data_IF_788044774568
#
_entry.id   IF_788044774568
#
_cell.length_a   1.000
_cell.length_b   1.000
_cell.length_c   1.000
_cell.angle_alpha   90.00
_cell.angle_beta   90.00
_cell.angle_gamma   90.00
#
_symmetry.space_group_name_H-M   'P 1'
#
loop_
_entity.id
_entity.type
_entity.pdbx_description
1 polymer ?
#
# COMPACT_ATOMS: atom_id res chain seq x y z
N UNK A 1 0.05 -51.35 -15.45
CA UNK A 1 -0.44 -50.17 -14.78
C UNK A 1 0.38 -48.86 -15.80
N UNK A 2 -0.05 -48.16 -16.13
CA UNK A 2 0.64 -47.26 -16.76
C UNK A 2 0.97 -45.71 -16.15
N UNK A 3 2.36 -45.57 -16.31
CA UNK A 3 2.54 -44.58 -15.31
C UNK A 3 2.54 -43.39 -15.90
N UNK A 4 2.93 -41.93 -15.04
CA UNK A 4 2.24 -40.73 -15.14
C UNK A 4 3.37 -40.12 -16.28
N UNK A 5 2.26 -39.69 -17.37
CA UNK A 5 2.49 -38.87 -18.65
C UNK A 5 3.47 -37.97 -17.94
N UNK A 6 4.97 -37.11 -17.89
CA UNK A 6 5.39 -36.29 -17.97
C UNK A 6 4.57 -35.04 -19.13
N UNK A 7 4.04 -34.32 -18.58
CA UNK A 7 3.86 -32.65 -19.58
C UNK A 7 4.56 -32.06 -20.12
N UNK A 8 5.50 -31.72 -21.25
CA UNK A 8 6.60 -31.70 -21.61
C UNK A 8 5.93 -29.96 -22.05
N UNK A 9 6.30 -29.22 -20.82
CA UNK A 9 6.12 -27.79 -21.60
C UNK A 9 6.99 -26.90 -22.37
N UNK A 10 6.15 -26.72 -23.86
CA UNK A 10 6.85 -26.32 -24.95
C UNK A 10 7.41 -24.77 -24.78
N UNK A 11 8.79 -24.56 -24.74
CA UNK A 11 8.95 -23.33 -24.50
C UNK A 11 8.63 -22.20 -24.83
N UNK A 12 8.40 -21.28 -24.03
CA UNK A 12 7.70 -19.54 -24.99
C UNK A 12 8.22 -19.45 -25.58
N UNK A 13 8.17 -18.46 -26.77
CA UNK A 13 8.75 -18.29 -27.87
C UNK A 13 9.41 -16.76 -27.27
N UNK A 14 10.14 -15.95 -27.40
CA UNK A 14 10.73 -14.70 -26.85
C UNK A 14 9.87 -13.62 -27.20
N UNK A 15 9.50 -13.24 -25.78
CA UNK A 15 8.62 -11.97 -26.12
C UNK A 15 9.37 -11.20 -27.18
N UNK A 16 9.14 -10.29 -28.09
CA UNK A 16 9.43 -9.12 -29.02
C UNK A 16 9.12 -8.09 -28.27
N UNK A 17 9.78 -7.29 -27.91
CA UNK A 17 10.21 -5.79 -27.57
C UNK A 17 9.17 -5.08 -28.45
N UNK A 18 8.03 -4.65 -28.21
CA UNK A 18 7.37 -3.31 -29.21
C UNK A 18 8.29 -2.13 -28.72
N UNK A 19 8.44 -1.39 -30.03
CA UNK A 19 9.15 -0.37 -30.12
C UNK A 19 8.34 0.86 -28.97
N UNK A 20 9.36 1.68 -28.28
CA UNK A 20 9.01 2.35 -27.59
C UNK A 20 8.01 3.73 -28.24
N UNK A 21 6.21 3.89 -27.89
CA UNK A 21 5.15 4.37 -28.23
C UNK A 21 5.99 5.66 -28.07
N UNK A 22 6.40 6.75 -28.70
CA UNK A 22 6.55 7.93 -28.44
C UNK A 22 5.32 8.95 -27.59
N UNK A 23 6.00 9.19 -25.93
CA UNK A 23 5.04 9.51 -25.19
C UNK A 23 5.09 11.28 -25.12
N UNK A 24 4.37 11.99 -25.71
CA UNK A 24 4.43 13.16 -25.54
C UNK A 24 3.71 14.11 -24.10
N UNK A 25 4.35 14.47 -23.82
CA UNK A 25 3.86 15.26 -22.33
C UNK A 25 3.08 16.71 -22.91
N UNK A 26 2.00 16.87 -22.91
CA UNK A 26 1.26 18.37 -22.74
C UNK A 26 0.91 18.83 -21.47
N UNK A 27 1.25 19.89 -21.07
CA UNK A 27 1.59 20.36 -19.68
C UNK A 27 0.08 21.61 -19.80
N UNK A 28 -1.35 21.82 -19.70
CA UNK A 28 -2.36 22.70 -19.61
C UNK A 28 -2.62 23.39 -18.06
N UNK A 29 -2.78 24.84 -18.35
CA UNK A 29 -2.67 24.84 -17.52
C UNK A 29 -4.18 25.22 -16.80
N UNK A 30 -4.68 24.77 -15.31
CA UNK A 30 -5.90 24.30 -15.03
C UNK A 30 -6.35 26.03 -14.60
N UNK A 31 -7.19 26.45 -15.61
CA UNK A 31 -8.35 27.93 -15.29
C UNK A 31 -9.41 27.49 -14.46
N UNK A 32 -9.73 27.35 -13.20
CA UNK A 32 -10.48 27.71 -12.26
C UNK A 32 -11.34 29.04 -12.06
N UNK A 33 -12.51 28.83 -11.80
CA UNK A 33 -12.89 29.75 -11.06
C UNK A 33 -12.68 30.29 -9.76
N UNK A 34 -13.36 31.10 -8.82
CA UNK A 34 -13.22 31.40 -7.51
C UNK A 34 -13.90 29.79 -6.38
N UNK A 35 -15.24 29.64 -7.02
CA UNK A 35 -15.76 28.43 -6.96
C UNK A 35 -15.01 27.37 -6.94
N UNK A 36 -15.32 26.77 -8.09
CA UNK A 36 -14.29 25.65 -8.40
C UNK A 36 -12.91 25.81 -7.52
N UNK A 37 -11.77 26.66 -7.35
CA UNK A 37 -10.79 26.73 -6.45
C UNK A 37 -11.00 26.21 -4.92
N UNK A 38 -12.65 26.81 -4.73
CA UNK A 38 -12.41 26.69 -3.11
C UNK A 38 -13.04 25.17 -3.16
N UNK A 39 -14.09 24.59 -3.85
CA UNK A 39 -14.36 23.19 -3.86
C UNK A 39 -12.82 22.22 -3.85
N UNK A 40 -12.31 22.46 -5.18
CA UNK A 40 -10.96 22.07 -4.99
C UNK A 40 -9.57 21.52 -3.82
N UNK A 41 -9.78 23.12 -3.21
CA UNK A 41 -9.49 23.10 -1.87
C UNK A 41 -9.40 22.33 -0.62
N UNK A 42 -10.65 22.61 -0.50
CA UNK A 42 -11.61 21.71 0.51
C UNK A 42 -11.37 20.08 0.29
N UNK A 43 -11.60 19.76 -1.23
CA UNK A 43 -11.38 18.62 -1.24
C UNK A 43 -9.69 17.87 -1.01
N UNK A 44 -8.62 18.45 -1.42
CA UNK A 44 -6.99 18.55 -1.53
C UNK A 44 -6.61 18.11 -0.24
N UNK A 45 -7.24 19.35 1.12
CA UNK A 45 -6.76 19.54 2.37
C UNK A 45 -7.90 18.27 3.15
N UNK A 46 -8.97 18.10 2.43
CA UNK A 46 -9.50 16.76 3.29
C UNK A 46 -9.08 15.61 3.13
N UNK A 47 -8.09 15.34 1.58
CA UNK A 47 -7.63 14.49 1.06
C UNK A 47 -5.89 14.37 2.39
N UNK A 48 -5.54 15.71 2.03
CA UNK A 48 -4.09 15.67 3.30
C UNK A 48 -4.39 15.24 4.64
N UNK A 49 -5.05 15.55 5.22
CA UNK A 49 -5.76 16.05 6.92
C UNK A 49 -6.24 14.14 6.81
N UNK A 50 -6.57 13.40 5.94
CA UNK A 50 -7.05 12.03 6.03
C UNK A 50 -5.60 11.03 5.90
N UNK A 51 -4.85 11.81 5.09
CA UNK A 51 -3.59 11.08 4.99
C UNK A 51 -2.51 11.04 6.23
N UNK A 52 -2.54 12.51 6.21
CA UNK A 52 -1.88 12.67 7.22
C UNK A 52 -1.75 11.84 8.70
N UNK A 53 -3.60 11.61 9.18
CA UNK A 53 -3.67 11.19 10.04
C UNK A 53 -3.76 9.49 10.04
N UNK A 54 -3.58 8.44 8.71
CA UNK A 54 -3.54 7.57 8.89
C UNK A 54 -1.97 7.23 8.45
N UNK A 55 -1.20 8.11 8.28
CA UNK A 55 0.49 7.90 8.60
C UNK A 55 0.77 8.03 9.58
N UNK A 56 0.08 9.25 10.39
CA UNK A 56 0.89 9.60 11.71
C UNK A 56 0.47 8.16 12.72
N UNK A 57 -1.18 7.41 12.71
CA UNK A 57 -1.37 6.63 13.43
C UNK A 57 -0.35 5.32 12.87
N UNK A 58 -0.05 5.11 11.81
CA UNK A 58 0.73 3.60 11.38
C UNK A 58 2.34 3.98 11.74
N UNK A 59 2.91 5.10 12.11
CA UNK A 59 4.08 5.21 12.35
C UNK A 59 4.22 5.24 13.73
N UNK A 60 3.03 5.43 15.02
CA UNK A 60 2.78 5.16 16.52
C UNK A 60 3.05 3.85 16.07
N UNK A 61 2.05 2.89 15.52
CA UNK A 61 1.90 1.68 15.78
C UNK A 61 3.48 1.03 15.55
N UNK A 62 4.37 1.38 14.15
CA UNK A 62 5.68 1.12 13.99
C UNK A 62 6.41 1.44 15.15
N UNK A 63 6.43 2.36 15.45
CA UNK A 63 7.48 2.50 16.65
C UNK A 63 7.21 2.02 17.90
N UNK A 64 6.08 1.10 18.31
CA UNK A 64 5.63 0.51 19.54
C UNK A 64 6.19 -1.12 18.71
N UNK A 65 5.71 -1.63 17.73
CA UNK A 65 6.07 -2.76 17.22
C UNK A 65 7.88 -2.91 17.22
N UNK A 66 8.58 -1.68 16.94
CA UNK A 66 9.97 -1.51 16.69
C UNK A 66 10.65 -1.77 18.23
N UNK A 67 10.01 -1.30 19.71
CA UNK A 67 10.39 -1.64 20.83
C UNK A 67 9.81 -2.53 21.52
N UNK A 68 9.31 -3.89 20.74
CA UNK A 68 9.03 -5.05 21.44
C UNK A 68 10.58 -5.60 21.02
N UNK A 69 11.01 -6.87 21.72
CA UNK A 69 11.73 -7.90 21.89
C UNK A 69 11.67 -8.94 20.37
N UNK A 70 9.89 -8.73 20.46
CA UNK A 70 9.93 -10.30 19.20
C UNK A 70 10.09 -9.51 17.81
N UNK A 71 10.30 -8.22 17.99
CA UNK A 71 10.75 -7.37 16.72
C UNK A 71 11.86 -7.82 16.34
N UNK A 72 13.37 -7.53 17.37
CA UNK A 72 14.52 -7.76 16.98
C UNK A 72 14.35 -9.33 17.30
N UNK A 73 14.04 -9.89 17.69
CA UNK A 73 13.76 -12.07 17.23
C UNK A 73 13.60 -12.08 16.00
N UNK A 74 12.77 -11.80 14.97
CA UNK A 74 12.00 -11.71 14.08
C UNK A 74 13.25 -11.31 13.21
N UNK A 75 13.72 -10.36 13.35
CA UNK A 75 14.92 -9.73 12.17
C UNK A 75 16.40 -10.72 12.50
N UNK A 76 16.65 -11.00 13.62
CA UNK A 76 17.57 -11.66 14.26
C UNK A 76 17.97 -13.13 13.13
N UNK A 77 16.80 -13.38 12.68
CA UNK A 77 16.86 -14.66 11.93
C UNK A 77 17.63 -14.68 10.60
N UNK A 78 17.89 -16.04 10.75
CA UNK A 78 19.16 -15.75 9.55
C UNK A 78 18.15 -15.56 7.94
N UNK A 79 18.70 -14.82 7.07
CA UNK A 79 18.75 -14.12 5.18
C UNK A 79 18.19 -15.82 4.82
N UNK A 80 18.56 -16.86 5.58
CA UNK A 80 18.03 -18.53 4.89
C UNK A 80 17.01 -18.93 4.90
N UNK A 81 16.16 -17.84 5.94
CA UNK A 81 14.84 -18.54 6.68
C UNK A 81 13.94 -17.54 6.28
N UNK A 82 13.86 -16.73 5.34
CA UNK A 82 12.80 -15.76 4.55
C UNK A 82 11.63 -16.06 5.06
N UNK A 83 11.32 -17.39 4.82
CA UNK A 83 9.87 -17.33 5.35
C UNK A 83 9.38 -17.54 6.38
N UNK A 84 10.31 -18.33 7.44
CA UNK A 84 9.77 -17.83 9.04
C UNK A 84 10.13 -16.48 9.46
N UNK A 85 10.97 -15.45 8.96
CA UNK A 85 11.17 -14.28 9.44
C UNK A 85 10.05 -13.43 8.53
N UNK A 86 9.51 -13.50 7.46
CA UNK A 86 7.93 -13.18 7.07
C UNK A 86 7.17 -13.16 7.57
N UNK A 87 7.28 -14.69 8.66
CA UNK A 87 5.93 -14.94 8.83
C UNK A 87 5.84 -14.88 10.44
N UNK A 88 7.12 -14.39 10.82
CA UNK A 88 7.44 -13.72 12.60
C UNK A 88 6.76 -12.37 12.03
N UNK A 89 7.11 -11.31 11.09
CA UNK A 89 6.40 -10.13 10.66
C UNK A 89 5.09 -9.99 10.70
N UNK A 90 4.50 -10.84 9.74
CA UNK A 90 3.12 -10.97 9.72
C UNK A 90 2.31 -11.44 10.92
N UNK A 91 2.21 -12.38 12.19
CA UNK A 91 2.20 -12.74 13.13
C UNK A 91 2.54 -10.58 14.14
N UNK A 92 3.43 -10.43 14.01
CA UNK A 92 3.69 -9.11 14.63
C UNK A 92 3.05 -8.08 13.87
N UNK A 93 2.53 -7.83 12.51
CA UNK A 93 2.02 -6.91 12.09
C UNK A 93 0.05 -6.96 12.29
N UNK A 94 -0.59 -8.88 12.41
CA UNK A 94 -1.52 -8.80 13.25
C UNK A 94 -1.80 -8.41 14.60
N UNK A 95 -0.93 -9.28 15.23
CA UNK A 95 -1.25 -8.16 16.97
C UNK A 95 -1.30 -7.00 17.11
N UNK A 96 -0.23 -6.31 16.35
CA UNK A 96 -0.42 -4.48 16.32
C UNK A 96 -1.51 -3.85 15.67
N UNK A 97 -2.68 -5.03 15.22
CA UNK A 97 -3.23 -4.45 14.03
C UNK A 97 -2.99 -3.55 12.53
N UNK A 98 -1.35 -3.88 12.32
CA UNK A 98 -1.13 -2.83 10.61
C UNK A 98 -1.07 -4.00 10.18
N UNK A 99 -2.48 -4.53 9.78
CA UNK A 99 -3.07 -4.78 8.23
C UNK A 99 -3.96 -3.72 7.66
N UNK A 100 -3.77 -4.39 6.04
CA UNK A 100 -4.65 -3.66 5.41
C UNK A 100 -6.30 -3.33 5.83
N UNK A 101 -6.81 -4.54 6.20
CA UNK A 101 -8.03 -5.02 6.30
C UNK A 101 -8.18 -4.06 7.79
N UNK A 102 -7.70 -4.01 9.20
CA UNK A 102 -7.68 -2.84 9.80
C UNK A 102 -8.10 -1.75 9.73
N UNK A 103 -6.19 -1.47 8.75
CA UNK A 103 -6.76 0.00 7.94
C UNK A 103 -7.95 0.50 7.61
N UNK A 104 -8.32 -0.07 6.70
CA UNK A 104 -9.63 -0.27 5.75
C UNK A 104 -10.77 0.42 6.71
N UNK A 105 -11.09 -0.87 7.53
CA UNK A 105 -12.01 -0.20 8.82
C UNK A 105 -11.61 0.92 9.41
N UNK A 106 -10.16 1.42 9.67
CA UNK A 106 -10.07 2.55 10.68
C UNK A 106 -10.47 3.88 9.85
N UNK A 107 -10.07 3.78 8.21
CA UNK A 107 -10.30 4.71 7.53
C UNK A 107 -12.00 5.05 7.15
N UNK A 108 -12.52 4.05 7.31
CA UNK A 108 -14.03 4.49 7.27
C UNK A 108 -14.29 4.83 8.82
N UNK A 109 -13.98 4.38 9.62
CA UNK A 109 -14.32 5.25 11.23
C UNK A 109 -13.22 6.50 11.04
N UNK A 110 -12.83 6.98 10.15
CA UNK A 110 -12.10 8.36 10.24
C UNK A 110 -13.09 9.24 9.19
N UNK A 111 -13.59 9.05 8.11
CA UNK A 111 -13.86 9.25 7.41
C UNK A 111 -15.57 9.68 7.96
N UNK A 112 -15.66 10.99 8.70
CA UNK A 112 -16.99 11.95 8.96
C UNK A 112 -17.41 12.97 8.84
N UNK A 113 -18.15 13.34 8.44
CA UNK A 113 -18.83 14.43 8.47
C UNK A 113 -18.27 15.20 7.19
N UNK A 114 -17.47 16.42 7.13
CA UNK A 114 -17.13 16.86 6.32
C UNK A 114 -16.06 16.22 5.89
N UNK A 115 -15.28 15.24 6.20
CA UNK A 115 -14.14 14.60 5.11
C UNK A 115 -14.97 13.47 4.21
N UNK A 116 -16.15 12.80 4.83
CA UNK A 116 -16.71 11.72 3.94
C UNK A 116 -17.26 12.52 2.73
N UNK A 117 -17.97 14.18 2.61
CA UNK A 117 -18.50 14.90 1.61
C UNK A 117 -17.29 15.39 0.93
N UNK A 118 -16.09 15.09 0.81
CA UNK A 118 -15.72 15.53 -0.03
C UNK A 118 -14.31 14.31 -0.87
N UNK A 119 -14.20 13.26 0.51
CA UNK A 119 -13.22 11.95 0.20
C UNK A 119 -14.28 10.73 -0.50
N UNK A 120 -14.15 10.31 -1.63
CA UNK A 120 -14.69 9.42 -1.69
C UNK A 120 -14.47 7.69 -1.31
N UNK A 121 -15.10 6.66 -1.00
CA UNK A 121 -14.94 5.01 -0.45
C UNK A 121 -13.38 4.80 -1.01
N UNK A 122 -13.66 4.96 -1.99
CA UNK A 122 -12.47 4.06 -3.32
C UNK A 122 -10.87 5.27 -2.93
N UNK A 123 -10.60 6.28 -3.04
CA UNK A 123 -9.98 7.23 -2.62
C UNK A 123 -9.19 6.82 -1.16
N UNK A 124 -10.15 6.90 -0.67
CA UNK A 124 -10.00 6.91 1.00
C UNK A 124 -9.08 5.24 1.39
N UNK A 125 -9.40 3.97 0.10
CA UNK A 125 -8.88 2.94 0.38
C UNK A 125 -7.54 3.08 -0.03
N UNK A 126 -7.58 4.00 -1.39
CA UNK A 126 -5.91 4.04 -1.84
C UNK A 126 -5.09 4.24 -1.09
N UNK A 127 -5.15 5.65 -0.16
CA UNK A 127 -4.74 6.64 0.34
C UNK A 127 -4.05 5.68 1.98
N UNK A 128 -5.20 4.89 2.24
CA UNK A 128 -4.67 3.62 3.20
C UNK A 128 -3.69 2.86 2.65
N UNK A 129 -3.66 2.17 1.57
CA UNK A 129 -2.62 0.98 0.87
C UNK A 129 -1.36 2.05 0.63
N UNK A 130 -1.14 2.91 0.43
CA UNK A 130 0.15 4.01 -0.05
C UNK A 130 0.71 4.03 1.78
N UNK A 131 -0.15 4.72 2.65
CA UNK A 131 0.34 4.52 3.99
C UNK A 131 0.88 3.13 4.21
N UNK A 132 0.13 1.82 4.22
CA UNK A 132 0.48 0.91 4.49
C UNK A 132 2.28 0.59 3.85
N UNK A 133 2.32 1.08 2.26
CA UNK A 133 3.45 0.54 2.26
C UNK A 133 4.55 1.66 2.08
N UNK A 134 4.36 2.41 2.40
CA UNK A 134 5.13 3.65 2.97
C UNK A 134 5.45 3.39 4.48
N UNK A 135 4.96 2.92 5.47
CA UNK A 135 5.34 3.13 6.82
C UNK A 135 5.86 1.57 6.81
N UNK A 136 5.52 0.91 6.50
CA UNK A 136 6.99 -0.64 5.92
C UNK A 136 7.42 -0.46 5.61
N UNK A 137 7.84 1.02 4.41
CA UNK A 137 9.67 1.08 4.71
C UNK A 137 9.93 0.16 3.28
N UNK A 138 9.03 -0.41 2.38
CA UNK A 138 9.17 -0.73 1.05
C UNK A 138 9.63 -0.22 0.22
N UNK A 139 11.08 -0.31 -0.06
CA UNK A 139 11.79 -0.30 -1.13
C UNK A 139 11.00 -1.02 -2.28
N UNK A 140 10.84 0.27 -3.17
CA UNK A 140 10.11 -0.37 -4.40
C UNK A 140 10.26 -1.46 -5.49
N UNK A 141 10.18 -2.71 -4.63
CA UNK A 141 10.53 -3.38 -6.08
C UNK A 141 10.11 -4.71 -5.20
N UNK A 142 8.64 -5.31 -5.53
CA UNK A 142 8.19 -6.65 -5.92
C UNK A 142 8.06 -7.06 -4.10
N UNK A 143 6.85 -7.36 -3.43
CA UNK A 143 6.97 -7.99 -3.32
C UNK A 143 5.23 -7.92 -3.17
N UNK A 144 4.56 -9.22 -4.09
CA UNK A 144 3.38 -9.40 -4.06
C UNK A 144 2.67 -9.67 -2.42
N UNK A 145 1.40 -9.19 -2.53
CA UNK A 145 0.35 -9.50 -1.96
C UNK A 145 -0.37 -10.62 -2.82
N UNK A 146 -0.23 -11.46 -2.69
CA UNK A 146 -0.73 -12.69 -3.25
C UNK A 146 -0.49 -13.58 -1.64
#
# INVERSE_FOLDING_TARGET
MPGPRQRQQKPTPPKEKRPATPTFLLELPLVVNPEQATRLRAHLEAARRLYNTILSQGQKCLRRMRTDAAWQATRDLPHTQKAQQAAGFRALYTQYGFTEVVLHQAVKGLRLGWIAEHIDTVLAQTLANRCVALAAGVERTKWCWN
#
